data_IF_187479662880
#
_entry.id   IF_187479662880
#
_cell.length_a   1.000
_cell.length_b   1.000
_cell.length_c   1.000
_cell.angle_alpha   90.00
_cell.angle_beta   90.00
_cell.angle_gamma   90.00
#
_symmetry.space_group_name_H-M   'P 1'
#
loop_
_entity.id
_entity.type
_entity.pdbx_description
1 polymer ?
#
# COMPACT_ATOMS: atom_id res chain seq x y z
N UNK A 1 8.98 40.93 27.22
CA UNK A 1 8.53 39.13 27.12
C UNK A 1 9.65 38.26 27.07
N UNK A 2 10.18 37.20 27.40
CA UNK A 2 11.22 36.68 27.05
C UNK A 2 10.68 34.99 26.46
N UNK A 3 12.06 34.43 25.90
CA UNK A 3 12.09 33.29 25.64
C UNK A 3 11.76 31.91 26.12
N UNK A 4 10.89 32.00 26.57
CA UNK A 4 10.59 30.97 27.29
C UNK A 4 9.30 29.69 27.01
N UNK A 5 8.88 30.41 25.58
CA UNK A 5 7.83 29.08 24.82
C UNK A 5 8.46 28.21 24.09
N UNK A 6 9.77 28.04 23.87
CA UNK A 6 10.55 26.51 23.49
C UNK A 6 10.32 25.69 24.16
N UNK A 7 9.87 24.31 23.57
CA UNK A 7 9.98 23.26 24.48
C UNK A 7 8.96 22.86 25.52
N UNK A 8 7.55 22.86 24.74
CA UNK A 8 7.08 22.19 25.47
C UNK A 8 7.25 20.97 24.96
N UNK A 9 8.08 19.76 25.64
CA UNK A 9 8.56 19.17 25.49
C UNK A 9 7.43 17.56 24.77
N UNK A 10 7.54 17.58 23.93
CA UNK A 10 7.14 16.30 22.80
C UNK A 10 7.36 15.05 23.77
N UNK A 11 6.80 14.86 24.44
CA UNK A 11 7.19 13.61 25.67
C UNK A 11 6.97 12.64 24.54
N UNK A 12 8.42 12.07 24.07
CA UNK A 12 8.45 11.07 23.26
C UNK A 12 8.25 9.87 24.08
N UNK A 13 6.56 8.70 23.64
CA UNK A 13 6.58 7.93 24.44
C UNK A 13 7.65 6.86 25.25
N UNK A 14 7.95 7.01 26.48
CA UNK A 14 8.94 6.52 26.97
C UNK A 14 8.70 4.91 26.35
N UNK A 15 9.02 4.24 25.54
CA UNK A 15 9.07 2.60 25.06
C UNK A 15 9.97 2.38 26.19
N UNK A 16 9.33 1.86 27.09
CA UNK A 16 9.60 0.40 28.30
C UNK A 16 10.50 -0.54 27.59
N UNK A 17 12.14 -0.24 27.08
CA UNK A 17 13.12 -1.27 26.10
C UNK A 17 12.74 -2.16 27.72
N UNK A 18 12.54 -2.49 28.85
CA UNK A 18 12.28 -4.35 29.31
C UNK A 18 11.14 -5.19 28.74
N UNK A 19 11.03 -5.22 27.88
CA UNK A 19 10.11 -5.91 27.28
C UNK A 19 11.61 -6.70 25.92
N UNK A 20 12.04 -7.94 26.37
CA UNK A 20 12.98 -8.86 25.91
C UNK A 20 12.57 -8.84 24.30
N UNK A 21 13.86 -8.42 23.58
CA UNK A 21 13.70 -9.13 22.38
C UNK A 21 13.25 -9.62 21.52
N UNK A 22 12.86 -11.25 21.81
CA UNK A 22 12.27 -12.00 21.96
C UNK A 22 10.40 -11.87 21.62
N UNK A 23 10.39 -11.83 22.41
CA UNK A 23 8.31 -11.11 22.21
C UNK A 23 8.31 -10.34 21.41
N UNK A 24 9.22 -8.71 21.32
CA UNK A 24 9.22 -8.07 19.90
C UNK A 24 9.11 -9.40 18.81
N UNK A 25 10.01 -9.86 18.22
CA UNK A 25 9.87 -11.17 17.35
C UNK A 25 8.55 -11.64 17.54
N UNK A 26 8.01 -12.15 19.06
CA UNK A 26 6.91 -12.83 18.64
C UNK A 26 5.75 -12.42 18.40
N UNK A 27 5.59 -10.75 18.99
CA UNK A 27 4.07 -10.29 18.70
C UNK A 27 4.57 -9.39 17.05
N UNK A 28 5.93 -9.48 15.93
CA UNK A 28 5.70 -9.18 14.76
C UNK A 28 5.22 -10.01 14.25
N UNK A 29 5.77 -11.55 14.30
CA UNK A 29 5.14 -12.71 13.77
C UNK A 29 4.07 -13.06 13.68
N UNK A 30 3.42 -12.65 15.17
CA UNK A 30 1.76 -12.94 15.37
C UNK A 30 1.13 -11.65 14.60
N UNK A 31 1.42 -10.41 14.28
CA UNK A 31 0.68 -9.71 14.25
C UNK A 31 0.79 -9.31 12.32
N UNK A 32 2.28 -10.10 11.64
CA UNK A 32 2.01 -10.05 10.21
C UNK A 32 1.37 -11.59 10.12
N UNK A 33 1.09 -12.69 11.04
CA UNK A 33 0.45 -13.68 10.27
C UNK A 33 -0.98 -13.54 10.40
N UNK A 34 -1.68 -12.68 11.39
CA UNK A 34 -3.13 -12.45 11.95
C UNK A 34 -3.32 -11.48 10.61
N UNK A 35 -2.20 -10.47 10.32
CA UNK A 35 -2.57 -9.53 9.13
C UNK A 35 -2.61 -10.57 7.40
N UNK A 36 -1.89 -10.98 7.09
CA UNK A 36 -1.91 -12.00 6.32
C UNK A 36 -2.89 -12.95 6.21
N UNK A 37 -3.38 -13.63 7.36
CA UNK A 37 -4.71 -14.61 7.35
C UNK A 37 -5.21 -14.28 7.08
N UNK A 38 -5.77 -12.46 7.87
CA UNK A 38 -6.89 -12.14 7.57
C UNK A 38 -7.82 -11.35 6.57
N UNK A 39 -6.04 -11.14 5.77
CA UNK A 39 -6.37 -10.76 3.83
C UNK A 39 -6.75 -11.68 3.73
N UNK A 40 -6.26 -12.53 3.54
CA UNK A 40 -6.71 -14.03 3.11
C UNK A 40 -7.78 -14.59 3.24
N UNK A 41 -8.81 -14.42 4.53
CA UNK A 41 -9.65 -15.40 4.54
C UNK A 41 -10.60 -13.99 4.03
N UNK A 42 -10.45 -12.53 3.94
CA UNK A 42 -11.49 -11.53 3.71
C UNK A 42 -11.08 -12.28 1.89
N UNK A 43 -10.44 -12.20 1.00
CA UNK A 43 -10.40 -12.34 -0.15
C UNK A 43 -11.41 -13.76 -0.47
N UNK A 44 -10.89 -14.96 0.24
CA UNK A 44 -11.60 -15.54 -0.10
C UNK A 44 -12.88 -15.82 0.20
N UNK A 45 -13.56 -15.15 0.90
CA UNK A 45 -14.87 -15.21 1.04
C UNK A 45 -15.65 -14.36 0.41
N UNK A 46 -14.97 -13.01 -0.15
CA UNK A 46 -15.49 -12.10 -1.20
C UNK A 46 -15.36 -13.05 -2.68
N UNK A 47 -14.53 -13.56 -3.31
CA UNK A 47 -14.55 -14.40 -4.14
C UNK A 47 -15.29 -16.03 -4.04
N UNK A 48 -15.51 -16.62 -3.05
CA UNK A 48 -16.93 -17.30 -2.98
C UNK A 48 -18.22 -16.95 -2.83
N UNK A 49 -18.87 -15.17 -2.15
CA UNK A 49 -19.73 -14.70 -1.98
C UNK A 49 -19.82 -14.09 -3.95
N UNK A 50 -18.79 -13.63 -4.59
CA UNK A 50 -18.56 -12.89 -6.03
C UNK A 50 -19.36 -14.46 -6.79
N UNK A 51 -18.47 -15.54 -6.91
CA UNK A 51 -18.86 -16.48 -7.30
C UNK A 51 -20.61 -17.13 -7.38
N UNK A 52 -20.90 -17.25 -5.57
CA UNK A 52 -22.73 -17.46 -5.90
C UNK A 52 -23.39 -16.06 -6.52
N UNK A 53 -22.85 -15.20 -6.23
CA UNK A 53 -23.31 -13.97 -7.51
C UNK A 53 -23.76 -13.90 -8.59
N UNK A 54 -22.96 -15.16 -9.36
CA UNK A 54 -22.65 -15.38 -10.69
C UNK A 54 -21.81 -14.70 -11.51
N UNK A 55 -21.11 -14.17 -10.59
CA UNK A 55 -20.17 -12.74 -11.21
C UNK A 55 -18.63 -13.75 -11.92
N UNK A 56 -18.61 -13.58 -13.15
CA UNK A 56 -17.02 -14.05 -13.87
C UNK A 56 -15.88 -14.19 -12.99
N UNK A 57 -15.02 -15.62 -13.46
CA UNK A 57 -13.64 -15.60 -12.51
C UNK A 57 -13.10 -14.18 -12.91
N UNK A 58 -13.30 -13.97 -14.65
CA UNK A 58 -12.32 -12.64 -14.89
C UNK A 58 -12.54 -11.70 -13.99
N UNK A 59 -14.05 -11.01 -13.92
CA UNK A 59 -14.40 -9.66 -13.20
C UNK A 59 -13.64 -9.85 -11.75
N UNK A 60 -13.67 -11.28 -11.24
CA UNK A 60 -13.26 -11.38 -9.63
C UNK A 60 -11.92 -11.05 -9.86
N UNK A 61 -10.91 -11.61 -10.67
CA UNK A 61 -9.73 -11.60 -10.77
C UNK A 61 -8.80 -10.34 -10.87
N UNK A 62 -9.31 -9.48 -12.04
CA UNK A 62 -9.37 -8.08 -12.16
C UNK A 62 -9.81 -7.14 -10.33
N UNK A 63 -10.67 -7.72 -10.16
CA UNK A 63 -10.79 -6.22 -9.16
C UNK A 63 -10.92 -7.08 -7.36
N UNK A 64 -11.60 -8.46 -6.97
CA UNK A 64 -11.43 -8.82 -5.92
C UNK A 64 -9.72 -9.17 -5.44
N UNK A 65 -9.42 -10.20 -6.21
CA UNK A 65 -8.04 -10.61 -6.39
C UNK A 65 -7.22 -9.47 -6.38
N UNK A 66 -7.16 -8.56 -7.36
CA UNK A 66 -6.53 -7.55 -7.36
C UNK A 66 -5.96 -6.62 -5.92
N UNK A 67 -7.05 -6.05 -5.44
CA UNK A 67 -7.71 -5.36 -4.61
C UNK A 67 -7.05 -6.13 -3.17
N UNK A 68 -6.98 -7.53 -2.98
CA UNK A 68 -7.33 -8.56 -1.83
C UNK A 68 -5.53 -8.62 -1.89
N UNK A 69 -4.71 -8.63 -2.76
CA UNK A 69 -3.63 -8.77 -2.36
C UNK A 69 -2.51 -7.41 -1.83
N UNK A 70 -3.72 -6.17 -2.20
CA UNK A 70 -2.86 -5.03 -1.51
C UNK A 70 -3.52 -4.78 -0.34
N UNK A 71 -4.54 -5.05 0.38
CA UNK A 71 -5.21 -5.31 1.67
C UNK A 71 -4.63 -5.13 2.51
N UNK A 72 -3.46 -6.45 3.07
CA UNK A 72 -2.09 -6.05 3.63
C UNK A 72 -1.44 -5.32 4.34
N UNK A 73 -1.19 -4.50 2.84
CA UNK A 73 -0.51 -3.35 2.88
C UNK A 73 -0.75 -2.13 3.15
N UNK A 74 -2.34 -1.93 2.81
CA UNK A 74 -3.34 -0.98 2.68
C UNK A 74 -3.29 -0.79 4.81
N UNK A 75 -3.49 -2.17 4.82
CA UNK A 75 -4.09 -1.98 6.68
C UNK A 75 -3.02 -1.48 7.39
N UNK A 76 -1.68 -2.10 7.26
CA UNK A 76 -0.44 -1.95 7.74
C UNK A 76 0.13 -0.15 7.66
N UNK A 77 -0.31 0.70 6.07
CA UNK A 77 -0.14 2.05 5.83
C UNK A 77 -1.23 2.43 6.60
N UNK A 78 -2.55 1.86 7.01
CA UNK A 78 -3.64 2.78 7.26
C UNK A 78 -2.99 3.46 8.94
N UNK A 79 -2.79 2.17 9.20
CA UNK A 79 -2.70 2.25 10.71
C UNK A 79 -1.07 3.05 11.25
N UNK A 80 -0.17 3.00 10.28
CA UNK A 80 0.95 3.48 10.44
C UNK A 80 0.51 5.07 10.68
N UNK A 81 -0.26 5.76 9.23
CA UNK A 81 -0.80 6.82 9.14
C UNK A 81 -2.13 7.61 10.59
N UNK A 82 -2.72 6.65 11.12
CA UNK A 82 -3.41 6.75 11.99
C UNK A 82 -2.59 7.72 13.48
N UNK A 83 -1.47 6.13 13.43
CA UNK A 83 -0.25 6.95 14.57
C UNK A 83 0.43 7.88 14.13
N UNK A 84 0.55 8.38 13.61
CA UNK A 84 0.99 9.78 12.73
C UNK A 84 2.65 9.71 12.65
N UNK A 85 2.81 7.61 12.14
CA UNK A 85 3.85 7.41 11.88
C UNK A 85 4.14 7.71 10.15
N UNK A 86 4.09 9.00 9.65
CA UNK A 86 3.91 8.96 7.94
C UNK A 86 5.22 8.36 7.39
N UNK A 87 6.33 8.15 7.85
CA UNK A 87 7.50 7.74 7.03
C UNK A 87 7.41 6.19 7.03
N UNK A 88 6.80 5.82 8.02
CA UNK A 88 6.24 4.57 8.17
C UNK A 88 5.16 4.58 6.96
N UNK A 89 3.91 4.93 7.03
CA UNK A 89 2.97 4.61 6.16
C UNK A 89 3.73 4.42 4.36
N UNK A 90 4.68 5.85 4.10
CA UNK A 90 5.15 6.23 3.24
C UNK A 90 6.34 5.07 2.27
N UNK A 91 6.74 4.87 3.52
CA UNK A 91 7.96 3.15 3.26
C UNK A 91 7.21 2.09 2.63
N UNK A 92 6.33 2.25 3.32
CA UNK A 92 5.91 0.99 3.21
C UNK A 92 5.10 0.58 1.88
N UNK A 93 4.38 1.34 1.09
CA UNK A 93 3.55 1.72 -0.09
C UNK A 93 5.20 1.99 -1.06
N UNK A 94 5.85 2.54 -0.81
CA UNK A 94 7.01 2.92 -1.90
C UNK A 94 7.90 1.47 -1.72
N UNK A 95 8.36 0.75 -1.04
CA UNK A 95 8.91 -0.51 -0.41
C UNK A 95 8.47 -1.27 -1.32
N UNK A 96 6.68 -1.45 -0.83
CA UNK A 96 5.80 -3.02 -1.60
C UNK A 96 6.05 -2.85 -2.88
N UNK A 97 5.74 -1.49 -3.94
CA UNK A 97 5.79 -1.16 -5.23
C UNK A 97 7.45 -1.88 -5.87
N UNK A 98 7.92 -1.06 -5.34
CA UNK A 98 9.91 -1.68 -5.71
C UNK A 98 9.84 -3.25 -5.41
N UNK A 99 9.72 -3.68 -4.20
CA UNK A 99 9.58 -5.20 -4.21
C UNK A 99 9.15 -5.58 -5.20
N UNK A 100 7.92 -5.52 -5.57
CA UNK A 100 6.89 -6.25 -6.46
C UNK A 100 7.12 -6.50 -7.96
N UNK A 101 7.85 -5.03 -8.22
CA UNK A 101 8.54 -5.06 -9.62
C UNK A 101 10.01 -5.29 -9.62
N UNK A 102 10.50 -5.79 -8.52
CA UNK A 102 11.91 -6.15 -8.78
C UNK A 102 11.85 -7.54 -8.68
N UNK A 103 11.42 -7.66 -7.59
CA UNK A 103 11.54 -9.35 -6.76
C UNK A 103 10.40 -9.94 -7.55
N UNK A 104 8.95 -10.24 -7.26
CA UNK A 104 7.91 -10.45 -7.89
C UNK A 104 7.92 -10.69 -9.58
N UNK A 105 8.35 -9.27 -10.26
CA UNK A 105 7.96 -9.19 -11.68
C UNK A 105 9.47 -9.89 -12.12
N UNK A 106 9.94 -9.39 -11.61
CA UNK A 106 11.81 -10.04 -12.41
C UNK A 106 11.97 -11.03 -11.90
N UNK A 107 11.80 -11.83 -11.25
CA UNK A 107 12.02 -13.19 -10.99
C UNK A 107 10.79 -14.02 -12.06
N UNK A 108 9.53 -13.76 -12.00
CA UNK A 108 8.55 -14.37 -12.71
C UNK A 108 9.00 -14.31 -13.99
N UNK A 109 9.73 -12.93 -14.87
CA UNK A 109 9.89 -13.08 -15.88
C UNK A 109 11.33 -13.52 -16.54
N UNK A 110 12.14 -13.84 -15.57
CA UNK A 110 13.58 -15.04 -15.84
C UNK A 110 12.70 -16.52 -15.63
N UNK A 111 11.63 -16.96 -15.27
CA UNK A 111 10.95 -18.21 -14.73
C UNK A 111 10.40 -18.42 -16.18
N UNK A 112 9.34 -17.31 -16.76
CA UNK A 112 8.28 -17.11 -17.71
C UNK A 112 8.07 -15.90 -18.07
N UNK A 113 8.91 -15.98 -19.66
CA UNK A 113 8.95 -14.66 -20.53
C UNK A 113 7.62 -14.32 -20.30
N UNK A 114 7.36 -12.53 -20.16
CA UNK A 114 6.26 -12.13 -19.96
C UNK A 114 6.03 -11.47 -21.16
N UNK A 115 4.80 -11.94 -21.77
CA UNK A 115 4.06 -11.24 -23.18
C UNK A 115 3.79 -9.11 -22.93
N UNK A 116 4.26 -8.78 -23.55
CA UNK A 116 4.28 -6.98 -23.51
C UNK A 116 2.73 -6.71 -23.96
N UNK A 117 2.41 -7.84 -24.84
CA UNK A 117 1.00 -7.44 -25.69
C UNK A 117 -0.11 -7.06 -24.48
N UNK A 118 -0.35 -7.35 -23.79
CA UNK A 118 -1.37 -7.03 -22.62
C UNK A 118 -0.95 -5.37 -21.60
N UNK A 119 0.37 -4.81 -21.79
CA UNK A 119 1.17 -3.72 -21.34
C UNK A 119 0.42 -2.67 -22.23
N UNK A 120 -0.49 -1.69 -22.06
CA UNK A 120 -0.81 -0.64 -22.72
C UNK A 120 0.54 0.33 -22.60
N UNK A 121 1.08 1.43 -23.42
CA UNK A 121 1.70 2.23 -23.23
C UNK A 121 1.44 3.62 -22.34
N UNK A 122 -0.61 3.68 -22.56
CA UNK A 122 -0.94 4.73 -21.94
C UNK A 122 -0.78 4.08 -20.04
N UNK A 123 -0.98 2.92 -20.07
CA UNK A 123 -0.77 2.61 -18.02
C UNK A 123 0.32 2.56 -17.88
N UNK A 124 1.38 2.21 -18.97
CA UNK A 124 3.21 2.60 -18.58
C UNK A 124 3.43 3.85 -18.42
N UNK A 125 2.96 4.43 -18.79
CA UNK A 125 2.95 6.27 -18.92
C UNK A 125 2.69 7.20 -17.59
N UNK A 126 1.26 6.05 -17.68
CA UNK A 126 0.35 6.66 -16.38
C UNK A 126 1.09 6.31 -14.69
N UNK A 127 1.54 4.99 -14.61
CA UNK A 127 2.32 4.73 -13.83
C UNK A 127 3.73 5.64 -13.56
N UNK A 128 4.22 5.86 -14.28
CA UNK A 128 5.63 6.64 -14.08
C UNK A 128 5.56 7.88 -13.98
N UNK A 129 4.32 8.94 -14.39
CA UNK A 129 4.12 9.35 -14.17
C UNK A 129 3.67 9.93 -13.27
N UNK A 130 2.91 9.36 -12.64
CA UNK A 130 2.40 9.37 -11.02
C UNK A 130 3.52 9.07 -9.99
N UNK A 131 4.57 8.33 -10.33
CA UNK A 131 6.00 7.90 -9.44
C UNK A 131 6.85 8.90 -9.97
N UNK A 132 7.09 9.61 -10.99
CA UNK A 132 7.65 11.17 -10.91
C UNK A 132 7.31 12.38 -9.98
N UNK A 133 5.72 12.11 -10.35
CA UNK A 133 4.67 13.39 -9.34
C UNK A 133 5.12 12.92 -8.14
N UNK A 134 5.48 11.61 -7.63
CA UNK A 134 5.20 11.64 -6.10
C UNK A 134 6.61 11.96 -5.33
N UNK A 135 7.20 11.44 -6.27
CA UNK A 135 9.10 12.49 -5.63
C UNK A 135 8.67 13.76 -5.42
N UNK A 136 8.77 14.70 -5.51
CA UNK A 136 8.57 16.15 -5.38
C UNK A 136 7.62 16.46 -4.26
N UNK A 137 6.33 15.32 -3.94
CA UNK A 137 5.67 15.84 -2.53
C UNK A 137 6.17 15.14 -1.72
N UNK A 138 7.11 13.80 -1.84
CA UNK A 138 7.81 13.58 -0.58
C UNK A 138 9.29 14.29 -0.08
N UNK A 139 9.26 15.62 -0.64
CA UNK A 139 10.49 16.41 0.06
C UNK A 139 10.15 16.57 0.81
N UNK A 140 8.89 16.73 2.09
CA UNK A 140 8.93 17.36 3.29
C UNK A 140 9.00 16.27 4.15
N UNK A 141 9.81 15.12 4.15
CA UNK A 141 10.33 14.30 4.71
C UNK A 141 9.44 13.18 4.63
N UNK A 142 9.05 12.44 4.38
CA UNK A 142 8.55 11.27 3.75
C UNK A 142 6.84 11.80 4.01
N UNK A 143 6.23 12.98 4.35
CA UNK A 143 4.54 13.52 4.99
C UNK A 143 3.90 13.44 3.98
N UNK A 144 3.02 13.14 3.28
CA UNK A 144 2.11 13.68 2.56
C UNK A 144 0.67 14.69 2.82
N UNK A 145 0.59 15.67 2.63
CA UNK A 145 -0.51 16.67 3.08
C UNK A 145 -1.96 15.71 2.64
N UNK A 146 -2.84 16.36 3.46
CA UNK A 146 -4.46 15.82 2.98
C UNK A 146 -4.89 16.08 1.73
N UNK A 147 -4.38 17.45 1.11
CA UNK A 147 -4.64 17.50 -0.20
C UNK A 147 -3.64 16.95 -1.24
N UNK A 148 -2.69 16.77 -0.27
CA UNK A 148 -1.81 15.61 -1.77
C UNK A 148 -2.48 14.19 -1.56
N UNK A 149 -2.18 13.55 -0.92
CA UNK A 149 -3.53 12.39 -0.69
C UNK A 149 -4.88 12.51 -1.34
N UNK A 150 -5.56 13.55 -0.84
CA UNK A 150 -6.75 13.51 -1.91
C UNK A 150 -7.21 13.97 -3.48
N UNK A 151 -5.53 15.16 -3.70
CA UNK A 151 -5.36 14.88 -5.38
C UNK A 151 -5.28 13.33 -5.89
N UNK A 152 -4.36 12.52 -5.17
CA UNK A 152 -3.83 11.21 -5.77
C UNK A 152 -4.93 10.06 -5.63
N UNK A 153 -6.39 10.58 -4.57
CA UNK A 153 -7.26 9.80 -4.39
C UNK A 153 -7.97 9.74 -5.85
N UNK A 154 -7.82 11.31 -6.18
CA UNK A 154 -8.66 11.47 -7.20
C UNK A 154 -8.50 11.27 -8.40
N UNK A 155 -6.88 11.17 -8.59
CA UNK A 155 -6.31 10.72 -9.61
C UNK A 155 -6.37 9.12 -10.11
N UNK A 156 -6.26 8.27 -9.00
CA UNK A 156 -6.92 7.00 -9.05
C UNK A 156 -8.39 6.64 -9.36
N UNK A 157 -9.05 7.19 -8.93
CA UNK A 157 -10.42 7.04 -9.34
C UNK A 157 -10.65 7.50 -10.55
N UNK A 158 -10.04 8.91 -11.25
CA UNK A 158 -10.55 8.82 -12.21
C UNK A 158 -9.61 8.16 -13.49
N UNK A 159 -8.20 7.84 -13.08
CA UNK A 159 -7.49 6.62 -13.84
C UNK A 159 -8.53 5.11 -13.81
N UNK A 160 -9.19 4.69 -12.90
CA UNK A 160 -9.65 3.43 -12.74
C UNK A 160 -10.71 3.87 -13.52
N UNK A 161 -11.66 4.74 -13.38
CA UNK A 161 -13.03 4.87 -14.04
C UNK A 161 -12.90 4.75 -15.56
N UNK A 162 -11.60 5.60 -16.11
CA UNK A 162 -11.38 6.06 -17.77
C UNK A 162 -11.21 4.27 -17.85
N UNK A 163 -10.37 3.44 -17.30
CA UNK A 163 -9.84 2.03 -17.70
C UNK A 163 -11.18 1.09 -17.98
N UNK A 164 -12.44 1.34 -16.91
CA UNK A 164 -13.49 0.39 -16.94
C UNK A 164 -14.28 0.70 -18.23
N UNK A 165 -14.25 2.37 -18.25
CA UNK A 165 -14.86 2.92 -19.55
C UNK A 165 -14.70 2.17 -20.92
N UNK A 166 -13.56 2.13 -20.71
CA UNK A 166 -12.71 2.17 -22.48
C UNK A 166 -12.07 0.70 -22.28
N UNK A 167 -12.34 0.02 -21.65
CA UNK A 167 -11.78 -1.76 -22.12
C UNK A 167 -13.39 -2.19 -22.18
#
# INVERSE_FOLDING_TARGET
VPAEAKTQLIEEPKIDVDTPIWKSWVFVALGLGLLVGGGELLVTGAVEIATLLGISQAVIGITIVAVGTSLPELATSAVAAFKKESDIAVGNVIGSNIFNLLCILGLTGIIHPLDSSNFGLVDLGFMLGLTILILPMMRRGFELNRWEGGFLLITYIGYTTWLLMNN
#
